data_IF_877744649869
#
_entry.id   IF_877744649869
#
_cell.length_a   1.000
_cell.length_b   1.000
_cell.length_c   1.000
_cell.angle_alpha   90.00
_cell.angle_beta   90.00
_cell.angle_gamma   90.00
#
_symmetry.space_group_name_H-M   'P 1'
#
loop_
_entity.id
_entity.type
_entity.pdbx_description
1 polymer ?
#
# COMPACT_ATOMS: atom_id res chain seq x y z
N UNK A 1 -39.32 -3.17 -26.68
CA UNK A 1 -37.71 -3.38 -26.38
C UNK A 1 -36.76 -2.41 -26.19
N UNK A 2 -36.71 -1.24 -25.63
CA UNK A 2 -36.04 -0.46 -25.85
C UNK A 2 -34.63 -0.95 -24.67
N UNK A 3 -33.63 -0.65 -25.55
CA UNK A 3 -32.40 -1.05 -25.17
C UNK A 3 -31.77 0.70 -23.98
N UNK A 4 -31.75 0.32 -23.18
CA UNK A 4 -30.55 1.15 -21.46
C UNK A 4 -28.86 1.12 -21.79
N UNK A 5 -28.94 2.14 -22.92
CA UNK A 5 -26.93 2.50 -22.88
C UNK A 5 -26.81 3.38 -21.58
N UNK A 6 -25.84 2.56 -20.41
CA UNK A 6 -25.07 3.08 -20.13
C UNK A 6 -24.04 3.89 -19.88
N UNK A 7 -24.12 5.23 -20.11
CA UNK A 7 -22.82 6.50 -20.59
C UNK A 7 -22.72 6.82 -18.94
N UNK A 8 -21.14 6.15 -18.74
CA UNK A 8 -20.12 6.78 -17.39
C UNK A 8 -20.05 7.94 -18.27
N UNK A 9 -20.08 9.06 -17.38
CA UNK A 9 -19.60 10.64 -17.54
C UNK A 9 -19.01 10.76 -16.36
N UNK A 10 -17.47 10.79 -17.12
CA UNK A 10 -16.20 11.66 -16.25
C UNK A 10 -16.78 12.79 -15.70
N UNK A 11 -16.69 12.93 -14.27
CA UNK A 11 -16.38 14.01 -13.63
C UNK A 11 -15.13 14.75 -13.51
N UNK A 12 -14.85 15.29 -14.21
CA UNK A 12 -13.98 16.54 -14.47
C UNK A 12 -13.63 17.43 -12.81
N UNK A 13 -13.32 17.26 -11.67
CA UNK A 13 -13.27 18.12 -10.69
C UNK A 13 -12.03 19.10 -10.86
N UNK A 14 -12.69 20.60 -11.21
CA UNK A 14 -11.88 21.32 -11.17
C UNK A 14 -12.40 22.09 -9.96
N UNK A 15 -10.78 21.72 -9.25
CA UNK A 15 -10.14 22.16 -8.10
C UNK A 15 -10.23 23.97 -8.37
N UNK A 16 -11.40 24.23 -7.41
CA UNK A 16 -12.16 25.72 -7.52
C UNK A 16 -11.25 25.77 -5.56
N UNK A 17 -10.56 26.95 -5.84
CA UNK A 17 -9.40 27.33 -4.89
C UNK A 17 -10.55 28.57 -3.99
N UNK A 18 -10.97 27.88 -2.93
CA UNK A 18 -12.28 28.71 -2.09
C UNK A 18 -11.39 28.94 -0.96
N UNK A 19 -11.08 30.34 -0.62
CA UNK A 19 -10.47 30.81 0.65
C UNK A 19 -11.71 30.93 1.30
N UNK A 20 -11.51 30.10 2.30
CA UNK A 20 -12.31 29.83 3.73
C UNK A 20 -12.26 31.06 4.34
N UNK A 21 -12.82 32.56 3.97
CA UNK A 21 -12.79 33.23 5.26
C UNK A 21 -13.72 32.58 6.29
N UNK A 22 -13.25 32.19 7.45
CA UNK A 22 -14.16 31.40 8.40
C UNK A 22 -14.69 32.52 9.42
N UNK A 23 -15.84 32.80 9.47
CA UNK A 23 -16.41 34.01 10.35
C UNK A 23 -16.87 33.28 11.89
N UNK A 24 -16.05 33.57 12.66
CA UNK A 24 -16.50 32.78 14.39
C UNK A 24 -17.65 33.76 14.82
N UNK A 25 -18.79 32.69 14.59
CA UNK A 25 -19.92 32.70 15.19
C UNK A 25 -20.36 32.36 16.69
N UNK A 26 -19.55 32.99 17.69
CA UNK A 26 -19.81 32.14 19.12
C UNK A 26 -21.25 32.58 19.81
N UNK A 27 -21.90 31.23 19.86
CA UNK A 27 -23.22 30.98 20.49
C UNK A 27 -23.07 29.47 21.10
N UNK A 28 -22.64 30.00 22.79
CA UNK A 28 -22.89 28.56 23.49
C UNK A 28 -24.34 28.10 24.09
N UNK A 29 -24.88 26.96 23.82
CA UNK A 29 -26.09 26.08 24.13
C UNK A 29 -25.45 24.77 24.42
N UNK A 30 -24.91 23.97 25.45
CA UNK A 30 -25.22 22.71 26.12
C UNK A 30 -26.98 22.14 26.12
N UNK A 31 -26.81 20.97 25.53
CA UNK A 31 -27.57 20.08 26.87
C UNK A 31 -27.22 19.28 27.00
N UNK A 32 -26.90 18.40 28.53
CA UNK A 32 -27.37 17.29 28.96
C UNK A 32 -27.67 16.25 28.08
N UNK A 33 -27.44 14.81 27.68
CA UNK A 33 -28.05 13.56 27.78
C UNK A 33 -27.20 12.76 28.83
N UNK A 34 -27.64 12.55 29.72
CA UNK A 34 -27.61 11.11 30.38
C UNK A 34 -28.66 9.83 30.00
N UNK A 35 -27.64 8.49 29.71
CA UNK A 35 -28.73 7.85 29.43
C UNK A 35 -28.53 6.33 30.24
N UNK A 36 -29.21 5.82 31.27
CA UNK A 36 -29.35 5.31 32.36
C UNK A 36 -29.59 3.50 31.70
N UNK A 37 -28.85 2.65 32.23
CA UNK A 37 -28.92 1.44 32.24
C UNK A 37 -30.19 1.21 33.31
N UNK A 38 -31.24 0.33 32.34
CA UNK A 38 -32.00 -0.74 33.59
C UNK A 38 -32.37 -2.06 32.70
N UNK A 39 -32.60 -2.81 33.47
CA UNK A 39 -32.92 -4.40 33.74
C UNK A 39 -33.99 -4.48 33.50
N UNK A 40 -34.75 -5.53 32.90
CA UNK A 40 -35.97 -6.07 33.52
C UNK A 40 -35.85 -7.55 33.72
N UNK A 41 -35.88 -8.36 34.44
CA UNK A 41 -36.00 -9.87 34.85
C UNK A 41 -37.00 -10.56 34.76
N UNK A 42 -36.86 -11.93 34.69
CA UNK A 42 -37.79 -12.69 34.96
C UNK A 42 -37.78 -14.06 34.14
N UNK A 43 -37.02 -15.10 34.95
CA UNK A 43 -36.82 -15.50 35.98
C UNK A 43 -38.21 -17.28 35.56
N UNK A 44 -37.34 -18.67 35.47
CA UNK A 44 -38.20 -19.78 35.83
C UNK A 44 -37.10 -21.18 36.34
N UNK A 45 -37.29 -21.29 37.16
CA UNK A 45 -36.08 -22.19 37.98
C UNK A 45 -36.58 -23.94 37.18
N UNK A 46 -35.61 -25.01 37.13
CA UNK A 46 -35.97 -26.24 37.13
C UNK A 46 -34.58 -26.87 37.15
N UNK A 47 -34.62 -27.12 38.17
CA UNK A 47 -33.45 -28.52 39.02
C UNK A 47 -33.38 -29.83 38.26
N UNK A 48 -32.52 -30.27 38.77
CA UNK A 48 -32.30 -31.97 38.32
C UNK A 48 -30.90 -32.69 37.97
N UNK A 49 -30.41 -32.77 39.47
CA UNK A 49 -29.17 -33.74 39.59
C UNK A 49 -28.56 -35.08 38.66
N UNK A 50 -27.70 -35.62 38.99
CA UNK A 50 -27.67 -36.78 38.76
C UNK A 50 -25.91 -37.36 37.65
N UNK A 51 -25.00 -37.33 38.39
CA UNK A 51 -23.85 -38.40 38.42
C UNK A 51 -23.83 -39.53 37.53
N UNK A 52 -22.43 -39.54 36.66
CA UNK A 52 -22.15 -40.47 36.21
C UNK A 52 -20.81 -40.57 35.56
N UNK A 53 -19.61 -41.39 35.89
CA UNK A 53 -18.31 -41.71 35.90
C UNK A 53 -18.77 -42.45 34.23
N UNK A 54 -17.45 -42.38 33.29
CA UNK A 54 -16.86 -42.74 32.53
C UNK A 54 -15.51 -42.83 31.86
N UNK A 55 -14.53 -43.68 31.81
CA UNK A 55 -13.09 -43.67 31.74
C UNK A 55 -12.63 -44.25 30.60
N UNK A 56 -11.73 -43.61 29.90
CA UNK A 56 -11.38 -44.42 28.32
C UNK A 56 -10.44 -43.16 28.20
N UNK A 57 -9.05 -43.15 28.06
CA UNK A 57 -8.04 -44.36 28.21
C UNK A 57 -7.74 -44.34 26.15
N UNK A 58 -6.51 -43.50 26.01
CA UNK A 58 -6.34 -42.68 24.20
C UNK A 58 -4.65 -42.65 24.29
N UNK A 59 -3.59 -43.55 24.37
CA UNK A 59 -2.95 -43.66 23.88
C UNK A 59 -2.36 -41.77 22.89
N UNK A 60 -1.42 -41.02 23.70
CA UNK A 60 -0.69 -39.97 22.74
C UNK A 60 0.61 -40.29 23.07
N UNK A 61 1.46 -40.32 22.06
CA UNK A 61 2.94 -40.20 22.43
C UNK A 61 3.64 -39.01 22.33
N UNK A 62 4.57 -38.65 23.28
CA UNK A 62 5.37 -37.58 23.43
C UNK A 62 6.25 -37.18 22.34
N UNK A 63 6.49 -35.49 22.57
CA UNK A 63 7.71 -35.60 22.15
C UNK A 63 8.28 -35.44 21.19
N UNK A 64 8.24 -34.81 20.43
CA UNK A 64 9.36 -33.50 19.51
C UNK A 64 9.01 -31.87 19.50
N UNK A 65 9.61 -31.22 20.67
CA UNK A 65 9.40 -29.86 20.37
C UNK A 65 11.36 -29.78 19.52
N UNK A 66 11.05 -28.35 18.99
CA UNK A 66 12.17 -27.66 18.84
C UNK A 66 12.89 -28.10 17.38
N UNK A 67 12.24 -26.94 16.47
CA UNK A 67 13.47 -25.82 15.58
C UNK A 67 12.41 -24.81 15.76
N UNK A 68 13.16 -23.77 16.48
CA UNK A 68 12.98 -22.36 15.71
C UNK A 68 14.21 -21.65 14.67
N UNK A 69 13.39 -21.01 13.60
CA UNK A 69 14.67 -20.60 12.83
C UNK A 69 13.65 -19.56 12.03
N UNK A 70 14.09 -18.24 12.62
CA UNK A 70 13.49 -17.12 11.78
C UNK A 70 12.51 -16.54 11.61
N UNK A 71 11.75 -16.17 11.85
CA UNK A 71 10.95 -15.03 11.20
C UNK A 71 11.46 -14.45 9.74
N UNK A 72 10.84 -14.68 9.06
CA UNK A 72 11.53 -13.96 7.84
C UNK A 72 11.01 -12.43 8.43
N UNK A 73 12.26 -11.62 8.53
CA UNK A 73 11.87 -10.43 8.15
C UNK A 73 11.60 -9.81 7.40
N UNK A 74 10.73 -8.34 7.55
CA UNK A 74 10.56 -7.55 6.08
C UNK A 74 10.86 -7.90 4.60
N UNK A 75 12.48 -8.20 5.09
CA UNK A 75 13.48 -8.04 4.19
C UNK A 75 13.44 -9.67 3.55
N UNK A 76 12.83 -10.57 4.00
CA UNK A 76 12.14 -11.93 3.79
C UNK A 76 10.85 -11.94 2.72
N UNK A 77 10.23 -11.07 3.11
CA UNK A 77 8.82 -10.55 2.61
C UNK A 77 9.24 -9.86 1.08
N UNK A 78 10.20 -8.67 0.75
CA UNK A 78 10.38 -8.15 -0.39
C UNK A 78 11.54 -9.43 -0.77
N UNK A 79 11.85 -10.40 -0.89
CA UNK A 79 13.27 -10.90 -1.26
C UNK A 79 12.18 -12.32 -2.01
N UNK A 80 11.03 -13.21 -1.27
CA UNK A 80 10.11 -13.96 -1.48
C UNK A 80 9.41 -13.43 -2.90
N UNK A 81 8.72 -12.24 -2.51
CA UNK A 81 7.70 -11.30 -3.55
C UNK A 81 9.18 -11.23 -4.91
N UNK A 82 10.17 -10.78 -4.76
CA UNK A 82 10.65 -10.37 -6.05
C UNK A 82 11.17 -11.18 -7.17
N UNK A 83 11.23 -12.78 -5.95
CA UNK A 83 12.03 -13.61 -7.19
C UNK A 83 13.25 -13.40 -6.95
N UNK A 84 13.92 -12.46 -6.36
CA UNK A 84 15.55 -12.08 -6.45
C UNK A 84 16.50 -12.85 -5.62
N UNK A 85 16.59 -14.26 -5.75
CA UNK A 85 17.94 -14.46 -5.37
C UNK A 85 18.82 -14.37 -5.60
N UNK A 86 19.64 -14.09 -4.12
CA UNK A 86 21.22 -14.04 -4.52
C UNK A 86 21.70 -14.76 -5.24
N UNK A 87 22.26 -14.52 -5.92
CA UNK A 87 23.66 -15.55 -6.59
C UNK A 87 25.05 -15.93 -5.79
N UNK A 88 24.55 -16.60 -4.81
CA UNK A 88 25.65 -17.09 -4.31
C UNK A 88 25.45 -18.23 -3.20
N UNK A 89 25.33 -18.88 -3.37
CA UNK A 89 25.12 -20.24 -2.36
C UNK A 89 26.49 -21.38 -3.03
N UNK A 90 28.13 -21.01 -2.65
CA UNK A 90 29.31 -21.61 -3.22
C UNK A 90 28.87 -22.79 -2.09
N UNK A 91 28.64 -24.02 -2.19
CA UNK A 91 28.90 -25.33 -1.98
C UNK A 91 29.75 -25.71 -3.07
N UNK A 92 30.76 -26.72 -2.72
CA UNK A 92 31.17 -27.85 -3.23
C UNK A 92 32.28 -28.19 -4.42
N UNK A 93 33.43 -28.06 -3.83
CA UNK A 93 34.48 -28.03 -5.43
C UNK A 93 34.65 -29.40 -6.26
N UNK A 94 35.07 -29.35 -7.24
CA UNK A 94 35.63 -29.78 -7.75
C UNK A 94 36.87 -29.55 -9.00
N UNK A 95 38.21 -30.02 -9.00
CA UNK A 95 39.26 -29.72 -9.25
C UNK A 95 39.69 -30.50 -10.38
N UNK A 96 39.85 -29.96 -11.77
CA UNK A 96 40.37 -30.40 -12.71
C UNK A 96 40.20 -30.35 -14.40
N UNK A 97 41.53 -29.98 -14.35
CA UNK A 97 41.98 -29.61 -16.15
C UNK A 97 40.89 -29.43 -17.42
N UNK A 98 40.94 -28.51 -18.12
CA UNK A 98 41.93 -27.71 -18.76
C UNK A 98 41.89 -27.15 -19.86
N UNK A 99 43.08 -26.85 -20.85
CA UNK A 99 43.10 -26.22 -22.16
C UNK A 99 42.04 -24.67 -22.74
N UNK A 100 42.94 -23.60 -22.78
CA UNK A 100 43.66 -23.30 -23.57
C UNK A 100 42.97 -22.47 -24.86
N UNK A 101 42.73 -21.25 -25.09
CA UNK A 101 43.69 -20.67 -26.32
C UNK A 101 42.63 -19.20 -26.57
N UNK A 102 43.82 -18.19 -26.56
CA UNK A 102 44.13 -16.86 -27.35
C UNK A 102 42.64 -16.46 -27.94
N UNK A 103 42.41 -14.77 -27.40
CA UNK A 103 42.69 -13.69 -28.50
C UNK A 103 43.21 -12.48 -27.41
N UNK A 104 44.65 -12.31 -27.82
CA UNK A 104 45.12 -11.11 -27.04
C UNK A 104 44.38 -9.64 -28.09
N UNK A 105 44.26 -8.58 -27.68
CA UNK A 105 43.16 -7.31 -28.29
C UNK A 105 44.08 -6.74 -27.37
N UNK A 106 44.91 -5.26 -27.70
CA UNK A 106 46.03 -4.59 -27.10
C UNK A 106 45.19 -3.59 -27.46
N UNK A 107 44.18 -2.41 -26.47
CA UNK A 107 44.13 -1.07 -26.93
C UNK A 107 44.42 -0.26 -25.34
N UNK A 108 45.25 0.54 -25.16
CA UNK A 108 45.32 1.25 -24.32
C UNK A 108 43.70 2.30 -24.07
N UNK A 109 43.47 2.40 -22.87
CA UNK A 109 42.25 3.78 -22.72
C UNK A 109 42.82 4.09 -21.66
N UNK A 110 43.97 4.85 -21.40
CA UNK A 110 43.95 6.07 -20.12
C UNK A 110 42.92 6.91 -20.06
N UNK A 111 41.74 6.10 -19.29
CA UNK A 111 40.97 6.75 -18.11
C UNK A 111 41.71 7.15 -16.86
N UNK A 112 41.07 8.40 -17.15
CA UNK A 112 41.83 9.20 -15.33
C UNK A 112 40.47 9.42 -14.43
N UNK A 113 40.28 7.90 -14.51
CA UNK A 113 39.59 7.30 -13.37
C UNK A 113 40.05 6.82 -11.93
N UNK A 114 39.60 7.77 -10.82
CA UNK A 114 40.67 7.40 -9.41
C UNK A 114 40.15 5.79 -9.13
N UNK A 115 40.76 5.35 -8.09
CA UNK A 115 41.10 4.30 -8.09
C UNK A 115 39.75 3.55 -7.28
N UNK A 116 39.13 4.23 -6.90
CA UNK A 116 37.48 3.98 -5.95
C UNK A 116 36.76 4.15 -6.73
N UNK A 117 36.79 4.74 -8.02
CA UNK A 117 35.38 4.28 -8.94
C UNK A 117 35.73 3.08 -9.71
N UNK A 118 34.94 1.95 -9.07
CA UNK A 118 35.24 0.26 -9.15
C UNK A 118 35.23 0.11 -10.64
N UNK A 119 35.29 -0.91 -11.07
CA UNK A 119 35.64 -1.37 -12.84
C UNK A 119 34.65 -1.13 -13.95
N UNK A 120 34.94 -0.81 -15.07
CA UNK A 120 33.75 -0.47 -16.22
C UNK A 120 33.30 -1.99 -16.70
N UNK A 121 32.34 -1.75 -16.37
CA UNK A 121 31.10 -2.97 -17.02
C UNK A 121 31.58 -3.23 -18.38
N UNK A 122 32.35 -4.15 -18.54
CA UNK A 122 32.82 -4.34 -20.28
C UNK A 122 31.87 -5.41 -20.47
N UNK A 123 31.80 -6.31 -21.43
CA UNK A 123 30.89 -6.89 -23.05
C UNK A 123 30.82 -8.12 -22.00
N UNK A 124 31.26 -8.71 -21.14
CA UNK A 124 31.36 -9.67 -19.92
C UNK A 124 31.68 -9.24 -18.33
N UNK A 125 30.97 -7.89 -17.85
CA UNK A 125 31.22 -7.81 -16.45
C UNK A 125 29.91 -7.15 -16.15
N UNK A 126 29.36 -7.88 -15.32
CA UNK A 126 28.08 -7.60 -14.67
C UNK A 126 27.25 -6.49 -14.67
N UNK A 127 26.97 -6.65 -15.82
CA UNK A 127 25.27 -5.81 -16.24
C UNK A 127 24.67 -6.93 -15.83
N UNK A 128 23.72 -6.18 -14.96
CA UNK A 128 22.65 -7.14 -14.87
C UNK A 128 21.76 -7.70 -15.83
N UNK A 129 21.88 -8.64 -16.27
CA UNK A 129 21.54 -9.89 -16.72
C UNK A 129 20.06 -9.03 -16.58
N UNK A 130 19.20 -9.72 -17.92
CA UNK A 130 17.54 -9.19 -17.92
C UNK A 130 16.86 -10.61 -16.65
N UNK A 131 16.08 -9.93 -15.68
CA UNK A 131 15.48 -10.94 -15.47
C UNK A 131 15.14 -12.23 -15.44
N UNK A 132 14.50 -12.96 -14.93
CA UNK A 132 13.90 -14.25 -15.56
C UNK A 132 12.74 -13.91 -15.20
N UNK A 133 12.29 -13.39 -14.17
CA UNK A 133 10.88 -12.36 -14.22
C UNK A 133 10.89 -11.29 -15.29
N UNK A 134 11.62 -10.66 -16.15
CA UNK A 134 10.83 -9.39 -17.14
C UNK A 134 10.64 -10.18 -18.00
N UNK A 135 9.52 -10.05 -18.36
CA UNK A 135 8.21 -10.18 -19.30
C UNK A 135 8.48 -9.60 -20.91
N UNK A 136 8.94 -11.16 -21.63
CA UNK A 136 8.97 -11.34 -22.88
C UNK A 136 8.26 -10.55 -23.74
N UNK A 137 7.24 -9.75 -23.53
CA UNK A 137 6.36 -9.05 -24.37
C UNK A 137 6.06 -7.43 -24.06
N UNK A 138 6.28 -6.80 -25.08
CA UNK A 138 6.08 -5.63 -24.65
C UNK A 138 4.20 -5.44 -23.92
N UNK A 139 4.24 -4.40 -22.76
CA UNK A 139 3.26 -4.40 -22.15
C UNK A 139 2.60 -5.48 -21.00
N UNK A 140 3.81 -6.36 -20.91
CA UNK A 140 4.30 -7.11 -19.13
C UNK A 140 4.76 -6.47 -18.67
N UNK A 141 4.20 -6.79 -17.83
CA UNK A 141 4.45 -6.29 -15.74
C UNK A 141 5.57 -4.91 -15.90
N UNK A 142 6.72 -5.18 -16.90
CA UNK A 142 7.76 -3.77 -16.89
C UNK A 142 8.06 -3.45 -18.18
N UNK A 143 6.77 -3.38 -19.19
CA UNK A 143 6.65 -3.12 -19.99
C UNK A 143 6.22 -1.39 -20.20
N UNK A 144 5.12 -0.83 -21.48
CA UNK A 144 4.88 0.50 -21.34
C UNK A 144 3.70 0.56 -20.92
N UNK A 145 3.42 1.66 -19.10
CA UNK A 145 2.35 1.58 -18.50
C UNK A 145 0.79 1.83 -19.02
N UNK A 146 0.12 1.76 -19.42
CA UNK A 146 -0.48 2.60 -20.37
C UNK A 146 -1.97 2.30 -18.96
N UNK A 147 -3.15 2.65 -19.02
CA UNK A 147 -4.62 2.38 -18.75
C UNK A 147 -5.16 1.65 -19.73
N UNK A 148 -5.80 0.39 -18.91
CA UNK A 148 -5.91 -1.05 -19.82
C UNK A 148 -7.33 -1.26 -19.02
N UNK A 149 -8.44 -2.17 -19.73
CA UNK A 149 -9.28 -2.80 -19.15
C UNK A 149 -8.94 -3.78 -18.17
N UNK A 150 -9.85 -3.25 -17.16
CA UNK A 150 -9.75 -4.30 -15.80
C UNK A 150 -11.28 -4.63 -15.23
N UNK A 151 -11.42 -5.57 -14.39
CA UNK A 151 -12.29 -6.06 -13.53
C UNK A 151 -12.27 -5.07 -12.18
N UNK A 152 -13.20 -5.39 -11.18
CA UNK A 152 -13.27 -4.42 -9.80
C UNK A 152 -12.39 -5.21 -8.81
N UNK A 153 -11.77 -6.04 -9.16
CA UNK A 153 -10.63 -6.42 -8.41
C UNK A 153 -9.30 -5.84 -9.08
N UNK A 154 -9.16 -5.17 -9.92
CA UNK A 154 -7.73 -4.80 -10.82
C UNK A 154 -7.32 -5.95 -11.65
N UNK A 155 -7.90 -6.98 -11.70
CA UNK A 155 -7.44 -8.15 -12.74
C UNK A 155 -7.80 -7.64 -14.17
N UNK A 156 -6.84 -7.51 -15.12
CA UNK A 156 -6.68 -7.24 -16.31
C UNK A 156 -7.72 -8.34 -17.17
N UNK A 157 -8.68 -7.79 -18.21
CA UNK A 157 -9.93 -8.14 -18.74
C UNK A 157 -8.91 -8.67 -20.52
N UNK A 158 -8.96 -9.98 -20.91
CA UNK A 158 -7.83 -10.24 -22.34
C UNK A 158 -8.55 -10.46 -22.62
N UNK A 159 -8.29 -10.04 -24.32
CA UNK A 159 -9.10 -10.41 -25.46
C UNK A 159 -9.13 -11.73 -25.94
N UNK A 160 -9.92 -12.27 -26.69
CA UNK A 160 -10.54 -13.39 -27.05
C UNK A 160 -9.16 -14.11 -27.35
N UNK A 161 -7.88 -13.64 -27.71
CA UNK A 161 -6.58 -13.52 -28.55
C UNK A 161 -5.03 -13.64 -27.19
N UNK A 162 -6.15 -13.40 -26.18
CA UNK A 162 -5.08 -13.37 -24.52
C UNK A 162 -4.63 -12.20 -24.49
N UNK A 163 -4.41 -11.00 -25.33
CA UNK A 163 -3.81 -10.04 -24.90
C UNK A 163 -4.55 -8.84 -23.72
N UNK A 164 -3.69 -8.15 -23.13
CA UNK A 164 -4.17 -6.98 -22.65
C UNK A 164 -4.72 -6.00 -23.25
N UNK A 165 -5.84 -5.42 -22.64
CA UNK A 165 -6.79 -4.21 -23.53
C UNK A 165 -6.20 -3.01 -22.92
N UNK A 166 -5.92 -2.12 -23.31
CA UNK A 166 -5.46 -0.80 -23.54
C UNK A 166 -6.58 0.28 -23.98
N UNK A 167 -6.96 1.06 -22.80
CA UNK A 167 -8.21 1.82 -22.69
C UNK A 167 -7.69 3.70 -23.65
N UNK A 168 -8.26 4.31 -24.23
CA UNK A 168 -8.65 5.74 -24.13
C UNK A 168 -8.60 6.97 -23.53
N UNK A 169 -8.51 7.99 -23.69
CA UNK A 169 -8.89 9.01 -22.73
C UNK A 169 -10.17 9.01 -22.34
N UNK A 170 -11.21 8.40 -22.96
CA UNK A 170 -12.47 8.67 -22.79
C UNK A 170 -12.94 6.70 -22.36
N UNK A 171 -11.95 6.17 -21.84
CA UNK A 171 -12.32 4.97 -21.24
C UNK A 171 -12.57 3.52 -22.64
N UNK A 172 -12.38 4.09 -23.93
CA UNK A 172 -12.75 3.10 -24.56
C UNK A 172 -11.97 1.93 -25.23
N UNK A 173 -11.69 0.95 -25.51
CA UNK A 173 -10.71 0.08 -26.04
C UNK A 173 -10.23 0.77 -27.29
N UNK A 174 -8.87 0.07 -27.21
CA UNK A 174 -8.14 0.60 -28.47
C UNK A 174 -8.04 -0.74 -29.45
N UNK A 175 -7.96 -0.32 -30.55
CA UNK A 175 -7.87 -1.58 -31.44
C UNK A 175 -6.71 -2.13 -31.33
N UNK A 176 -6.11 -3.38 -31.62
CA UNK A 176 -4.98 -4.18 -31.61
C UNK A 176 -4.45 -4.91 -32.68
N UNK A 177 -3.65 -4.84 -33.30
CA UNK A 177 -2.86 -5.61 -34.21
C UNK A 177 -2.26 -6.99 -34.10
N UNK A 178 -2.35 -7.68 -34.48
CA UNK A 178 -2.05 -9.15 -34.65
C UNK A 178 -0.96 -9.41 -33.50
N UNK A 179 -0.46 -8.95 -33.02
CA UNK A 179 0.75 -9.28 -31.92
C UNK A 179 0.36 -8.81 -30.37
N UNK A 180 -1.16 -7.74 -30.54
CA UNK A 180 -1.65 -7.05 -29.44
C UNK A 180 -0.66 -5.87 -29.14
N UNK A 181 -0.57 -5.03 -29.97
CA UNK A 181 -0.24 -3.40 -30.42
C UNK A 181 -1.32 -2.91 -30.33
N UNK A 182 -1.38 -1.60 -29.88
CA UNK A 182 -2.61 -0.61 -30.00
C UNK A 182 -2.01 -0.29 -31.81
N UNK A 183 -3.00 -0.42 -32.42
CA UNK A 183 -2.64 0.05 -34.26
C UNK A 183 -2.39 1.64 -33.77
N UNK A 184 -2.93 2.37 -32.88
CA UNK A 184 -2.75 3.76 -32.73
C UNK A 184 -2.56 4.19 -31.46
N UNK A 185 -1.00 3.87 -30.96
CA UNK A 185 -0.10 4.23 -29.76
C UNK A 185 -0.17 5.82 -29.46
N UNK A 186 -1.52 6.24 -29.90
CA UNK A 186 -1.84 8.08 -29.51
C UNK A 186 -2.43 8.24 -28.96
N UNK A 187 -3.42 6.82 -28.82
CA UNK A 187 -4.63 6.63 -28.30
C UNK A 187 -4.33 6.54 -26.86
N UNK A 188 -3.38 5.86 -26.51
CA UNK A 188 -2.92 5.35 -25.56
C UNK A 188 -2.93 6.07 -23.76
N UNK A 189 -2.96 6.14 -23.31
CA UNK A 189 -2.75 6.66 -21.81
C UNK A 189 -1.68 6.32 -20.97
N UNK A 190 -0.78 6.98 -20.54
CA UNK A 190 -0.15 6.69 -19.75
C UNK A 190 0.00 6.74 -18.45
N UNK A 191 -0.09 5.71 -17.53
CA UNK A 191 0.45 5.26 -15.98
C UNK A 191 1.16 5.96 -15.31
N UNK A 192 1.35 7.44 -14.44
CA UNK A 192 2.53 8.28 -13.41
C UNK A 192 2.46 7.26 -12.41
N UNK A 193 3.53 6.63 -12.07
CA UNK A 193 3.77 6.01 -11.17
C UNK A 193 4.08 7.12 -9.48
N UNK A 194 4.73 8.08 -10.62
CA UNK A 194 5.45 8.99 -9.86
C UNK A 194 6.76 8.74 -8.28
N UNK A 195 6.42 9.10 -6.90
CA UNK A 195 7.57 8.91 -5.97
C UNK A 195 7.05 7.12 -6.15
N UNK A 196 5.86 6.30 -6.35
CA UNK A 196 5.75 4.34 -6.33
C UNK A 196 7.08 4.02 -7.66
N UNK A 197 7.38 4.62 -8.22
CA UNK A 197 8.45 4.32 -9.33
C UNK A 197 9.73 3.50 -8.27
N UNK A 198 9.71 3.69 -7.45
CA UNK A 198 10.28 3.17 -6.09
C UNK A 198 10.21 1.56 -5.71
N UNK A 199 8.97 1.08 -6.07
CA UNK A 199 8.69 -0.36 -6.02
C UNK A 199 9.51 -0.92 -7.22
N UNK A 200 10.16 -0.66 -7.76
CA UNK A 200 10.99 -0.90 -8.95
C UNK A 200 12.31 -1.09 -8.60
N UNK A 201 12.54 -0.37 -7.12
CA UNK A 201 14.24 -0.76 -7.21
C UNK A 201 14.45 -1.72 -6.00
N UNK A 202 15.79 -2.03 -5.75
CA UNK A 202 16.43 -2.92 -5.12
C UNK A 202 15.54 -3.69 -3.78
N UNK A 203 14.97 -4.56 -3.85
CA UNK A 203 14.80 -4.90 -2.49
C UNK A 203 15.11 -4.04 -1.23
N UNK A 204 16.28 -4.16 -1.21
CA UNK A 204 17.34 -3.64 0.37
C UNK A 204 16.44 -2.32 0.25
N UNK A 205 16.15 -1.33 -0.85
CA UNK A 205 15.90 0.29 -0.15
C UNK A 205 14.20 -0.13 0.62
N UNK A 206 13.63 -1.26 0.76
CA UNK A 206 12.30 -1.37 1.25
C UNK A 206 12.49 -1.97 2.49
N UNK A 207 13.09 -3.04 2.59
CA UNK A 207 14.06 -4.05 3.76
C UNK A 207 14.32 -2.86 4.60
N UNK A 208 15.39 -1.67 4.85
CA UNK A 208 15.63 -0.79 5.16
C UNK A 208 14.50 -0.12 6.10
N UNK A 209 14.20 0.13 5.50
CA UNK A 209 12.79 1.30 5.72
C UNK A 209 12.03 0.17 6.67
N UNK A 210 11.41 -0.58 6.46
CA UNK A 210 10.87 -2.09 7.27
C UNK A 210 11.87 -1.85 8.73
N UNK A 211 12.56 -1.85 8.89
CA UNK A 211 13.78 -1.73 10.04
C UNK A 211 13.42 -0.90 10.48
N UNK A 212 13.20 0.43 10.00
CA UNK A 212 12.94 1.99 10.69
C UNK A 212 11.93 1.46 11.60
N UNK A 213 10.57 1.20 10.66
CA UNK A 213 9.60 0.93 10.99
C UNK A 213 9.28 0.03 12.23
N UNK A 214 9.56 -0.90 12.57
CA UNK A 214 9.81 -2.09 13.17
C UNK A 214 10.81 -1.42 14.50
N UNK A 215 11.66 -0.69 14.30
CA UNK A 215 12.11 -0.26 15.80
C UNK A 215 11.85 0.96 16.49
N UNK A 216 10.70 1.87 15.13
CA UNK A 216 10.07 2.68 16.22
C UNK A 216 9.00 2.27 16.99
N UNK A 217 8.03 1.15 16.11
CA UNK A 217 7.20 0.85 17.11
C UNK A 217 7.13 -0.18 17.51
N UNK A 218 8.04 -1.03 18.45
CA UNK A 218 8.81 -1.86 19.20
C UNK A 218 9.11 -0.56 20.45
N UNK A 219 9.87 0.52 20.12
CA UNK A 219 10.19 1.27 21.25
C UNK A 219 8.94 2.50 21.38
N UNK A 220 7.82 2.42 20.73
CA UNK A 220 6.68 3.26 21.35
C UNK A 220 5.92 3.38 22.19
N UNK A 221 5.62 4.63 23.18
CA UNK A 221 4.51 4.33 24.17
C UNK A 221 3.46 4.46 23.91
N UNK A 222 2.98 5.17 23.41
CA UNK A 222 1.69 4.71 22.73
C UNK A 222 1.76 4.97 20.94
N UNK A 223 0.65 4.73 20.60
CA UNK A 223 0.61 4.35 19.10
C UNK A 223 -0.89 4.88 18.83
N UNK A 224 -1.04 5.79 17.47
CA UNK A 224 -2.47 6.46 17.72
C UNK A 224 -2.35 6.46 15.98
N UNK A 225 -3.42 7.37 15.10
CA UNK A 225 -3.31 7.58 13.99
C UNK A 225 -3.41 9.34 14.01
N UNK A 226 -3.09 9.47 12.31
CA UNK A 226 -3.67 10.83 12.32
C UNK A 226 -4.60 11.14 11.88
N UNK A 227 -5.29 12.15 11.71
CA UNK A 227 -6.45 12.21 10.99
C UNK A 227 -6.90 11.57 9.39
N UNK A 228 -5.71 11.35 8.65
CA UNK A 228 -5.70 11.02 6.94
C UNK A 228 -5.86 9.20 7.51
N UNK A 229 -5.06 8.64 8.79
CA UNK A 229 -4.55 7.11 9.11
C UNK A 229 -3.43 7.17 8.93
N UNK A 230 -2.68 7.94 9.17
CA UNK A 230 -1.00 7.54 9.69
C UNK A 230 -0.53 6.83 10.43
N UNK A 231 0.25 6.65 11.06
CA UNK A 231 0.34 5.91 12.27
C UNK A 231 1.41 7.03 12.85
N UNK A 232 1.23 7.21 13.99
CA UNK A 232 1.26 8.37 15.44
C UNK A 232 1.98 7.44 16.23
N UNK A 233 3.39 7.92 16.75
CA UNK A 233 4.00 7.18 17.71
C UNK A 233 4.19 7.94 18.41
N UNK A 234 4.41 8.02 19.89
CA UNK A 234 4.88 8.64 21.15
C UNK A 234 6.30 7.97 21.15
N UNK A 235 7.56 8.03 21.14
CA UNK A 235 8.56 7.53 21.23
C UNK A 235 9.75 8.99 22.30
N UNK A 236 10.08 8.56 23.30
CA UNK A 236 10.74 8.87 24.48
C UNK A 236 9.88 10.48 24.80
N UNK A 237 8.77 10.36 25.09
CA UNK A 237 8.23 11.54 25.15
C UNK A 237 7.52 12.52 23.58
N UNK A 238 8.37 12.12 23.02
CA UNK A 238 8.06 12.70 21.57
C UNK A 238 7.37 12.15 20.37
N UNK A 239 6.42 12.76 20.16
CA UNK A 239 5.17 12.16 19.24
C UNK A 239 5.26 13.00 17.51
N UNK A 240 5.60 11.82 16.63
CA UNK A 240 6.24 12.11 15.24
C UNK A 240 4.85 11.01 14.83
N UNK A 241 4.16 11.62 13.58
CA UNK A 241 3.45 10.83 12.77
C UNK A 241 4.77 10.04 11.85
N UNK A 242 4.38 8.74 11.34
CA UNK A 242 4.98 8.19 10.50
C UNK A 242 4.80 9.20 8.85
N UNK A 243 6.33 9.50 8.22
CA UNK A 243 5.74 11.08 7.61
C UNK A 243 6.55 10.58 6.46
N UNK A 244 7.09 9.46 6.12
CA UNK A 244 8.33 8.48 5.63
C UNK A 244 7.46 7.96 4.35
N UNK A 245 7.72 8.45 2.99
CA UNK A 245 6.86 7.67 1.67
C UNK A 245 7.23 5.92 2.15
N UNK A 246 8.55 5.53 1.95
CA UNK A 246 8.81 4.64 2.03
C UNK A 246 8.79 3.41 3.29
N UNK A 247 8.90 3.70 4.43
CA UNK A 247 7.99 3.40 5.52
C UNK A 247 6.74 3.42 5.61
N UNK A 248 5.77 4.00 4.76
CA UNK A 248 4.43 3.66 4.57
C UNK A 248 4.48 3.01 3.76
N UNK A 249 4.91 2.59 2.73
CA UNK A 249 5.00 1.57 1.23
C UNK A 249 5.49 0.48 1.83
N UNK A 250 5.93 0.85 2.98
CA UNK A 250 6.92 -1.31 3.41
C UNK A 250 5.39 -1.87 4.67
N UNK A 251 4.75 -0.98 5.36
CA UNK A 251 3.86 -1.57 5.96
C UNK A 251 3.32 -1.66 5.08
N UNK A 252 2.68 -0.75 3.80
CA UNK A 252 1.33 -1.46 2.66
C UNK A 252 1.75 -2.36 2.59
N UNK A 253 3.14 -2.96 1.88
CA UNK A 253 3.23 -4.16 1.25
C UNK A 253 3.29 -5.34 2.30
N UNK A 254 3.28 -5.09 3.59
CA UNK A 254 3.21 -6.27 4.44
C UNK A 254 1.86 -6.88 4.74
N UNK A 255 1.56 -5.59 4.73
CA UNK A 255 -0.24 -5.89 5.03
C UNK A 255 -0.87 -6.37 4.10
N UNK A 256 -0.89 -6.20 2.97
CA UNK A 256 -1.25 -6.59 1.75
C UNK A 256 -0.76 -8.08 1.80
N UNK A 257 0.90 -8.37 2.00
CA UNK A 257 0.93 -9.99 1.73
C UNK A 257 1.06 -11.04 3.09
N UNK A 258 1.35 -10.23 3.72
CA UNK A 258 1.29 -10.72 5.20
C UNK A 258 0.17 -11.04 6.36
N UNK A 259 -0.32 -9.84 5.83
CA UNK A 259 -1.31 -9.73 7.11
C UNK A 259 -0.82 -9.59 8.73
N UNK A 260 0.41 -8.34 8.24
CA UNK A 260 1.35 -8.59 9.41
C UNK A 260 3.03 -7.67 8.87
N UNK A 261 3.28 -7.10 10.43
CA UNK A 261 4.76 -6.57 9.97
C UNK A 261 5.44 -7.24 10.83
N UNK A 262 6.02 -8.70 9.74
CA UNK A 262 7.20 -9.44 10.31
C UNK A 262 8.24 -8.64 11.20
N UNK A 263 8.26 -9.35 12.61
CA UNK A 263 9.65 -8.83 13.23
C UNK A 263 9.00 -8.51 14.73
N UNK A 264 7.68 -7.92 14.56
CA UNK A 264 6.81 -7.21 15.65
C UNK A 264 5.71 -8.64 15.80
N UNK A 265 5.75 -8.40 17.15
CA UNK A 265 4.57 -9.58 17.58
C UNK A 265 3.87 -8.33 18.74
N UNK A 266 2.41 -8.90 19.01
CA UNK A 266 1.62 -7.41 19.75
C UNK A 266 2.02 -7.35 21.34
N UNK A 267 2.79 -8.34 21.94
CA UNK A 267 3.86 -7.86 23.18
C UNK A 267 4.89 -6.37 23.30
N UNK A 268 5.22 -6.45 21.52
CA UNK A 268 5.87 -4.87 20.64
C UNK A 268 5.10 -4.17 20.61
N UNK A 269 3.42 -4.13 20.62
CA UNK A 269 2.65 -2.90 20.12
C UNK A 269 2.10 -2.71 21.84
N UNK A 270 2.36 -1.42 22.08
CA UNK A 270 1.49 -0.93 22.93
C UNK A 270 -0.11 -0.92 22.89
N UNK A 271 -1.26 -1.32 23.74
CA UNK A 271 -2.32 -1.47 23.44
C UNK A 271 -2.57 -2.64 22.75
N UNK A 272 -4.20 -3.03 22.71
CA UNK A 272 -4.46 -3.97 21.33
C UNK A 272 -5.55 -3.31 20.18
N UNK A 273 -5.48 -2.18 20.08
CA UNK A 273 -6.32 -1.31 18.83
C UNK A 273 -5.77 -1.49 17.37
N UNK A 274 -4.02 -1.92 17.32
CA UNK A 274 -3.46 -1.79 16.33
C UNK A 274 -2.72 -3.60 15.99
N UNK A 275 -3.42 -4.23 16.79
CA UNK A 275 -3.05 -5.92 16.86
C UNK A 275 -3.25 -6.41 15.48
N UNK A 276 -3.64 -5.91 14.35
CA UNK A 276 -4.13 -6.14 13.54
C UNK A 276 -3.14 -5.69 12.43
N UNK A 277 -2.09 -5.61 13.07
CA UNK A 277 -0.57 -4.90 12.26
C UNK A 277 0.32 -6.45 12.52
N UNK A 278 0.24 -7.09 13.41
CA UNK A 278 0.67 -8.14 13.85
C UNK A 278 0.56 -9.47 14.36
N UNK A 279 -0.79 -9.95 13.92
CA UNK A 279 -1.61 -10.96 13.98
C UNK A 279 -1.57 -12.39 12.92
N UNK A 280 -0.76 -11.94 11.75
CA UNK A 280 -0.57 -12.56 10.72
C UNK A 280 -1.87 -13.04 10.20
N UNK A 281 -3.22 -12.48 9.58
CA UNK A 281 -4.15 -13.00 9.27
C UNK A 281 -4.55 -11.30 8.46
N UNK A 282 -4.23 -11.80 6.84
CA UNK A 282 -4.88 -10.92 5.87
C UNK A 282 -6.16 -10.52 6.47
N UNK A 283 -6.84 -9.56 6.51
CA UNK A 283 -8.54 -9.46 6.81
C UNK A 283 -8.81 -7.68 6.62
N UNK A 284 -10.26 -7.60 6.80
CA UNK A 284 -10.32 -6.18 5.99
C UNK A 284 -10.04 -5.51 7.20
N UNK A 285 -9.45 -5.20 8.20
CA UNK A 285 -8.29 -3.87 9.04
C UNK A 285 -7.24 -3.85 7.94
N UNK A 286 -6.75 -4.85 7.75
CA UNK A 286 -4.90 -4.57 7.09
C UNK A 286 -5.98 -3.84 5.93
N UNK A 287 -6.78 -4.25 4.93
CA UNK A 287 -7.04 -3.37 4.05
C UNK A 287 -7.24 -1.87 3.79
N UNK A 288 -8.29 -1.56 5.16
CA UNK A 288 -8.93 -0.61 5.64
C UNK A 288 -7.54 0.51 5.58
N UNK A 289 -6.47 0.06 6.49
CA UNK A 289 -5.65 0.50 7.05
C UNK A 289 -4.61 1.18 6.18
N UNK A 290 -4.23 0.17 5.07
CA UNK A 290 -3.12 0.03 3.87
C UNK A 290 -3.94 1.49 2.77
N UNK A 291 -5.26 1.76 3.14
CA UNK A 291 -5.67 2.74 2.08
C UNK A 291 -4.57 4.24 2.21
N UNK A 292 -4.61 4.52 3.95
CA UNK A 292 -3.95 5.65 4.40
C UNK A 292 -2.13 5.09 4.10
N UNK A 293 -1.83 4.26 4.27
CA UNK A 293 -0.30 4.01 4.21
C UNK A 293 0.20 3.97 2.54
N UNK A 294 -0.78 3.41 1.62
CA UNK A 294 -0.44 4.04 0.14
C UNK A 294 -0.21 5.28 -0.45
N UNK A 295 -1.94 5.83 0.42
CA UNK A 295 -1.72 7.29 0.36
C UNK A 295 -0.39 8.28 0.37
N UNK A 296 0.35 7.69 1.94
CA UNK A 296 1.48 8.65 2.27
C UNK A 296 2.62 8.25 1.39
N UNK A 297 2.64 7.14 0.64
CA UNK A 297 3.68 6.80 -0.02
C UNK A 297 4.04 7.39 -1.62
N UNK A 298 2.29 7.80 -1.74
CA UNK A 298 2.75 7.94 -3.75
C UNK A 298 2.65 9.61 -3.28
N UNK A 299 2.35 10.07 -4.43
CA UNK A 299 2.89 11.81 -4.67
C UNK A 299 1.36 12.58 -4.89
N UNK A 300 1.78 13.09 -3.50
CA UNK A 300 0.54 14.28 -2.92
C UNK A 300 0.00 14.92 -4.52
N UNK A 301 0.48 15.26 -5.17
CA UNK A 301 -0.29 15.96 -6.14
C UNK A 301 -0.28 15.38 -7.10
N UNK A 302 -1.50 15.62 -8.10
CA UNK A 302 -1.68 14.78 -9.35
C UNK A 302 -3.26 13.69 -9.31
N UNK A 303 -2.86 12.86 -10.62
CA UNK A 303 -4.16 12.17 -10.95
C UNK A 303 -3.41 10.54 -10.17
N UNK A 304 -4.54 10.11 -9.07
CA UNK A 304 -4.07 8.66 -8.93
C UNK A 304 -5.44 7.93 -8.82
N UNK A 305 -4.77 6.69 -9.53
CA UNK A 305 -5.76 6.04 -10.64
C UNK A 305 -5.65 4.47 -10.18
N UNK A 306 -6.50 3.90 -10.20
CA UNK A 306 -6.48 2.07 -9.97
C UNK A 306 -5.66 1.63 -10.55
N UNK A 307 -5.43 1.98 -12.01
CA UNK A 307 -4.44 1.41 -12.78
C UNK A 307 -2.96 1.72 -12.35
N UNK A 308 -2.40 2.83 -11.32
CA UNK A 308 -1.46 3.12 -10.36
C UNK A 308 -1.26 2.25 -9.38
N UNK A 309 -2.30 1.97 -8.90
CA UNK A 309 -2.49 0.92 -7.28
C UNK A 309 -2.08 -0.75 -7.87
N UNK A 310 -3.12 -1.18 -9.00
CA UNK A 310 -2.64 -2.31 -9.63
C UNK A 310 -1.09 -2.67 -10.44
N UNK A 311 -0.41 -1.99 -10.97
CA UNK A 311 0.79 -1.91 -11.50
C UNK A 311 1.48 -1.98 -10.02
N UNK A 312 1.70 -0.90 -8.91
CA UNK A 312 2.44 -0.28 -8.33
C UNK A 312 2.01 -1.85 -7.26
N UNK A 313 1.16 -2.55 -6.51
CA UNK A 313 1.19 -4.10 -6.39
C UNK A 313 1.83 -5.07 -7.07
N UNK A 314 1.62 -5.26 -8.37
CA UNK A 314 2.23 -6.23 -9.03
C UNK A 314 3.99 -5.69 -9.17
N UNK A 315 4.28 -4.77 -9.23
CA UNK A 315 5.82 -4.28 -9.00
C UNK A 315 6.42 -4.81 -7.33
N UNK A 316 5.48 -4.59 -6.97
CA UNK A 316 5.50 -5.15 -5.22
C UNK A 316 5.20 -6.38 -5.04
N UNK A 317 5.41 -6.97 -6.39
CA UNK A 317 5.02 -8.74 -6.03
C UNK A 317 3.58 -8.80 -5.15
N UNK A 318 2.63 -8.04 -4.24
CA UNK A 318 1.42 -8.18 -4.13
C UNK A 318 1.10 -9.62 -4.21
N UNK A 319 0.60 -10.46 -4.02
CA UNK A 319 -0.35 -11.45 -4.36
C UNK A 319 -0.51 -11.80 -5.67
N UNK A 320 0.54 -12.18 -6.64
CA UNK A 320 0.99 -12.11 -7.80
C UNK A 320 0.19 -13.64 -8.27
N UNK A 321 -0.50 -13.39 -9.58
CA UNK A 321 -1.57 -14.18 -10.34
C UNK A 321 -0.57 -13.76 -11.65
N UNK A 322 -0.89 -15.46 -12.15
CA UNK A 322 -0.36 -15.37 -14.16
C UNK A 322 -1.73 -16.18 -14.92
N UNK A 323 -2.11 -15.23 -15.31
CA UNK A 323 -3.25 -15.51 -16.44
C UNK A 323 -2.71 -15.76 -18.17
N UNK A 324 -3.05 -17.02 -18.22
CA UNK A 324 -1.64 -16.97 -19.96
C UNK A 324 -0.51 -16.34 -19.49
N UNK A 325 0.11 -15.53 -20.38
CA UNK A 325 1.22 -14.62 -20.07
C UNK A 325 1.53 -13.55 -19.95
N UNK A 326 0.09 -12.85 -19.02
CA UNK A 326 0.07 -11.93 -18.14
C UNK A 326 0.49 -12.17 -16.31
N UNK A 327 1.29 -11.69 -15.81
CA UNK A 327 1.57 -11.47 -14.80
C UNK A 327 0.35 -10.35 -13.96
N UNK A 328 -0.28 -10.35 -12.84
CA UNK A 328 -0.57 -9.14 -12.38
C UNK A 328 -0.98 -9.78 -10.77
N UNK A 329 -1.34 -8.59 -10.09
CA UNK A 329 -1.85 -8.21 -8.27
C UNK A 329 -3.08 -8.73 -8.77
N UNK A 330 -3.09 -9.95 -7.61
CA UNK A 330 -4.63 -10.47 -7.05
C UNK A 330 -5.09 -9.92 -5.93
N UNK A 331 -5.77 -8.83 -5.47
CA UNK A 331 -6.39 -8.29 -4.30
C UNK A 331 -8.15 -8.36 -4.49
N UNK A 332 -8.68 -9.22 -3.33
CA UNK A 332 -10.40 -9.36 -3.50
C UNK A 332 -10.75 -7.54 -3.00
N UNK A 333 -11.31 -7.15 -3.41
CA UNK A 333 -12.03 -6.21 -3.04
C UNK A 333 -13.40 -5.99 -3.19
N UNK A 334 -14.16 -6.85 -3.01
CA UNK A 334 -15.36 -7.07 -3.06
C UNK A 334 -16.29 -7.09 -1.75
N UNK A 335 -15.39 -6.82 -0.54
CA UNK A 335 -16.09 -6.98 0.89
C UNK A 335 -15.52 -4.86 1.32
N UNK A 336 -14.44 -4.55 0.38
CA UNK A 336 -14.68 -3.38 0.71
C UNK A 336 -15.64 -2.63 0.48
N UNK A 337 -15.51 -1.41 1.65
CA UNK A 337 -16.69 -0.54 1.39
C UNK A 337 -16.00 1.11 1.99
N UNK A 338 -16.41 1.96 1.21
CA UNK A 338 -15.88 3.24 1.96
C UNK A 338 -16.90 4.55 1.52
N UNK A 339 -17.17 4.92 2.92
CA UNK A 339 -18.10 6.02 3.00
C UNK A 339 -17.66 7.33 3.57
N UNK A 340 -17.14 8.62 2.81
CA UNK A 340 -16.36 9.28 3.27
C UNK A 340 -16.94 10.43 4.81
N UNK A 341 -18.19 10.67 4.65
CA UNK A 341 -18.70 11.11 5.68
C UNK A 341 -18.49 10.22 7.18
N UNK A 342 -18.79 8.88 7.01
CA UNK A 342 -18.43 7.95 8.48
C UNK A 342 -16.91 8.32 8.66
N UNK A 343 -15.81 8.45 7.30
CA UNK A 343 -14.51 7.93 7.54
C UNK A 343 -14.03 9.51 8.43
N UNK A 344 -14.59 10.57 7.64
CA UNK A 344 -13.80 11.90 8.57
C UNK A 344 -14.73 12.84 8.93
N UNK A 345 -16.06 12.82 9.06
CA UNK A 345 -16.74 13.47 9.39
C UNK A 345 -16.86 13.53 11.27
N UNK A 346 -16.43 14.93 12.07
CA UNK A 346 -16.03 15.00 13.50
C UNK A 346 -14.52 14.46 13.35
N UNK A 347 -13.60 13.83 12.26
CA UNK A 347 -12.33 14.09 12.63
C UNK A 347 -12.07 15.23 12.26
N UNK A 348 -11.05 15.50 13.70
CA UNK A 348 -10.22 16.94 13.42
C UNK A 348 -9.01 17.14 13.52
N UNK A 349 -8.12 18.02 13.02
CA UNK A 349 -6.82 18.29 12.47
C UNK A 349 -6.38 20.04 13.18
N UNK A 350 -5.34 20.21 13.57
CA UNK A 350 -5.23 21.50 14.31
C UNK A 350 -4.06 21.79 13.13
N UNK A 351 -4.55 23.26 12.47
CA UNK A 351 -3.95 23.56 11.39
C UNK A 351 -3.58 24.90 11.58
N UNK A 352 -2.88 25.83 10.50
CA UNK A 352 -2.47 27.15 10.71
C UNK A 352 -3.76 28.02 9.80
N UNK A 353 -4.32 28.84 10.31
CA UNK A 353 -5.54 29.54 9.25
C UNK A 353 -4.71 30.79 9.63
N UNK A 354 -4.87 31.73 8.20
CA UNK A 354 -4.59 33.15 8.34
C UNK A 354 -5.66 33.54 8.56
N UNK A 355 -5.27 35.03 9.55
CA UNK A 355 -6.54 35.91 10.15
C UNK A 355 -6.53 37.06 9.16
N UNK A 356 -7.46 38.02 9.41
CA UNK A 356 -7.93 39.24 8.65
C UNK A 356 -6.88 40.36 8.68
N UNK A 357 -6.04 40.11 9.51
CA UNK A 357 -5.17 41.23 9.84
C UNK A 357 -3.72 40.69 9.22
N UNK A 358 -3.92 39.40 8.44
CA UNK A 358 -2.47 38.86 7.99
C UNK A 358 -1.61 38.09 8.86
N UNK A 359 -2.31 37.58 10.33
CA UNK A 359 -1.74 36.81 11.54
C UNK A 359 -2.28 35.19 10.87
N UNK A 360 -1.15 34.46 11.61
CA UNK A 360 -1.78 33.12 11.71
C UNK A 360 -2.14 32.72 12.89
N UNK A 361 -3.24 31.52 12.86
CA UNK A 361 -3.61 31.27 14.36
C UNK A 361 -3.72 29.37 13.91
N UNK A 362 -3.67 29.04 15.14
CA UNK A 362 -3.86 27.64 15.08
C UNK A 362 -5.49 27.10 15.72
N UNK A 363 -5.93 26.46 14.99
CA UNK A 363 -7.51 26.17 14.65
C UNK A 363 -7.49 24.69 14.58
N UNK A 364 -8.63 24.06 15.49
CA UNK A 364 -9.01 23.13 14.72
C UNK A 364 -10.23 23.08 13.89
N UNK A 365 -10.03 22.43 12.84
CA UNK A 365 -10.87 22.32 11.90
C UNK A 365 -11.23 20.70 11.45
N UNK A 366 -12.49 20.45 11.17
CA UNK A 366 -13.37 19.59 10.83
C UNK A 366 -12.75 18.89 9.21
N UNK A 367 -12.35 17.71 8.85
CA UNK A 367 -11.61 17.94 8.10
C UNK A 367 -12.59 17.27 6.86
N UNK A 368 -13.72 16.81 7.36
CA UNK A 368 -14.76 16.40 6.60
C UNK A 368 -15.43 17.92 5.71
N UNK A 369 -15.23 19.05 6.36
CA UNK A 369 -15.84 20.22 5.81
C UNK A 369 -14.65 20.85 5.26
N UNK A 370 -13.52 21.19 5.77
CA UNK A 370 -12.46 21.21 5.60
C UNK A 370 -11.89 20.84 4.31
N UNK A 371 -11.79 19.56 3.93
CA UNK A 371 -10.99 19.32 2.82
C UNK A 371 -11.81 19.01 2.00
N UNK A 372 -13.17 18.15 2.29
CA UNK A 372 -14.10 17.75 1.10
C UNK A 372 -15.34 19.11 0.98
N UNK A 373 -15.84 19.96 1.70
CA UNK A 373 -16.58 21.13 1.47
C UNK A 373 -17.91 20.12 2.18
N UNK A 374 -17.87 19.42 3.13
CA UNK A 374 -19.29 18.76 3.22
C UNK A 374 -19.84 17.63 2.34
N UNK A 375 -18.68 17.44 1.35
CA UNK A 375 -19.44 16.69 0.13
C UNK A 375 -19.14 15.02 0.00
N UNK A 376 -19.80 14.33 0.21
CA UNK A 376 -20.01 12.96 0.09
C UNK A 376 -19.20 12.58 -0.74
N UNK A 377 -18.93 11.03 -0.74
CA UNK A 377 -18.48 9.97 -1.79
C UNK A 377 -18.89 8.85 -0.94
N UNK A 378 -19.41 7.64 -1.45
CA UNK A 378 -19.81 6.24 -1.22
C UNK A 378 -19.00 5.53 -2.42
N UNK A 379 -18.34 4.33 -2.31
CA UNK A 379 -17.82 3.37 -2.77
C UNK A 379 -17.59 2.30 -2.34
N UNK A 380 -17.92 1.06 -3.47
CA UNK A 380 -18.02 -0.52 -2.68
C UNK A 380 -17.57 -1.19 -3.77
N UNK A 381 -17.11 -2.97 -3.50
CA UNK A 381 -17.03 -3.65 -4.04
C UNK A 381 -15.89 -3.92 -5.08
N UNK A 382 -15.14 -2.86 -5.06
CA UNK A 382 -13.82 -2.71 -6.19
C UNK A 382 -12.54 -1.76 -5.84
N UNK A 383 -11.57 -1.77 -6.71
CA UNK A 383 -10.48 -1.57 -6.56
C UNK A 383 -10.43 0.27 -6.76
N UNK A 384 -11.37 0.63 -7.61
CA UNK A 384 -11.90 2.08 -7.46
C UNK A 384 -12.31 2.32 -6.60
N UNK A 385 -13.36 1.70 -5.74
CA UNK A 385 -13.36 2.42 -4.15
C UNK A 385 -12.41 2.27 -3.10
N UNK A 386 -11.45 1.47 -3.08
CA UNK A 386 -9.81 1.50 -2.63
C UNK A 386 -9.49 2.50 -2.96
N UNK A 387 -9.67 3.18 -4.31
CA UNK A 387 -8.42 4.12 -5.00
C UNK A 387 -8.90 5.32 -4.50
N UNK A 388 -10.66 5.38 -4.53
CA UNK A 388 -11.30 6.48 -3.78
C UNK A 388 -10.41 6.73 -2.19
N UNK A 389 -10.81 5.99 -1.61
CA UNK A 389 -10.63 6.02 -0.08
C UNK A 389 -9.26 6.51 0.26
N UNK A 390 -8.07 6.05 -0.77
CA UNK A 390 -6.51 5.87 -0.93
C UNK A 390 -6.35 7.57 -0.80
N UNK A 391 -7.53 7.66 -2.44
CA UNK A 391 -7.16 9.63 -2.72
C UNK A 391 -7.61 10.39 -1.69
N UNK A 392 -8.59 10.20 -1.29
CA UNK A 392 -9.06 11.02 -0.25
C UNK A 392 -8.35 11.49 1.12
N UNK A 393 -7.71 9.65 1.81
CA UNK A 393 -6.69 9.81 2.50
C UNK A 393 -5.52 11.00 2.16
N UNK A 394 -5.21 10.90 0.88
CA UNK A 394 -3.67 11.32 -0.04
C UNK A 394 -4.63 13.23 0.20
N UNK A 395 -5.40 13.55 -0.01
CA UNK A 395 -5.57 14.53 0.24
C UNK A 395 -5.84 15.53 1.55
N UNK A 396 -6.46 14.85 2.43
CA UNK A 396 -6.16 15.12 3.63
C UNK A 396 -4.54 14.97 4.17
N UNK A 397 -3.60 13.94 3.84
CA UNK A 397 -2.29 14.62 4.07
C UNK A 397 -1.72 15.86 3.33
N UNK A 398 -2.18 15.97 2.27
CA UNK A 398 -1.86 17.31 1.48
C UNK A 398 -2.23 18.18 2.42
N UNK A 399 -3.61 18.38 2.58
CA UNK A 399 -3.96 19.50 3.65
C UNK A 399 -3.34 19.64 4.59
N UNK A 400 -2.77 18.60 5.62
CA UNK A 400 -2.32 18.70 6.89
C UNK A 400 -1.15 19.27 6.96
N UNK A 401 -0.36 18.66 5.32
CA UNK A 401 1.03 19.41 5.33
C UNK A 401 1.03 21.30 4.71
N UNK A 402 0.36 20.89 3.77
CA UNK A 402 0.18 22.25 3.20
C UNK A 402 -0.10 23.86 4.54
N UNK A 403 -0.71 23.32 5.65
CA UNK A 403 -1.47 23.96 6.66
C UNK A 403 -0.43 23.64 8.22
N UNK A 404 0.22 23.11 8.17
CA UNK A 404 1.13 22.51 9.19
C UNK A 404 1.63 23.39 10.34
N UNK A 405 1.45 22.77 11.20
CA UNK A 405 1.78 24.10 12.57
C UNK A 405 3.38 23.76 12.35
N UNK A 406 4.03 25.15 12.49
CA UNK A 406 5.74 24.56 12.63
C UNK A 406 6.12 23.90 14.00
N UNK A 407 7.14 22.97 13.82
CA UNK A 407 7.18 22.37 15.39
C UNK A 407 8.31 23.74 15.85
N UNK A 408 7.82 23.95 17.04
CA UNK A 408 8.94 24.90 18.20
C UNK A 408 10.38 24.43 17.87
N UNK A 409 11.06 24.92 17.40
CA UNK A 409 12.46 25.40 17.71
C UNK A 409 13.26 25.30 18.65
#
# INVERSE_FOLDING_TARGET
>A
MLKLTSGRQSLKFILAAGCAVIALGAASVAPDMTFAQEGSGKGQQGQGAGSGKGAGGGHGQGGQMGQGGGGKGLGGIFRDITGMDDPVKGHGGSAGSGDSADAADEGDDESDRPEWAGQPGGKDGAGGGRPATSGSKKGDLFGDLWIIDRDANGVPILTADGYVQPLDADGNPIELDEEGHPVDETLTVEVELGRLNVGRAPTSVLDNRASEVITMLSSATAVSVDAAGRLVLTVDDETKTIDSPLENLAIYVSLLTTGSIPGLTADDLVGTDYDFLVDGQYTQADLDASTAFLAAATDKTGEFTSDEIAYIDAFLGINLTTMGDVTYSFVDYSSFSYDRSDTYSGVTATVLVEQADGSFDQVDVDIYDAVFGSVDATAAGSLDAYTQAADDSRAVIEFIHEYAVPEAL
#
